data_IF_438914563220
#
_entry.id   IF_438914563220
#
_cell.length_a   1.000
_cell.length_b   1.000
_cell.length_c   1.000
_cell.angle_alpha   90.00
_cell.angle_beta   90.00
_cell.angle_gamma   90.00
#
_symmetry.space_group_name_H-M   'P 1'
#
loop_
_entity.id
_entity.type
_entity.pdbx_description
1 polymer ?
#
# COMPACT_ATOMS: atom_id res chain seq x y z
N UNK A 1 -7.79 -0.86 -19.43
CA UNK A 1 -8.12 0.43 -19.99
C UNK A 1 -9.91 -0.15 -21.26
N UNK A 2 -11.11 0.15 -20.92
CA UNK A 2 -12.21 -0.22 -20.21
C UNK A 2 -12.47 -0.90 -20.96
N UNK A 3 -13.52 -2.09 -20.39
CA UNK A 3 -13.42 -3.68 -20.88
C UNK A 3 -15.21 -3.78 -20.95
N UNK A 4 -15.76 -3.14 -20.09
CA UNK A 4 -17.04 -3.62 -20.27
C UNK A 4 -17.66 -2.32 -21.58
N UNK A 5 -18.72 -2.64 -21.83
CA UNK A 5 -19.84 -2.29 -22.59
C UNK A 5 -21.19 -1.13 -21.65
N UNK A 6 -20.60 -0.80 -20.29
CA UNK A 6 -21.69 -0.15 -19.56
C UNK A 6 -20.89 1.18 -19.56
N UNK A 7 -21.04 2.72 -19.76
CA UNK A 7 -20.28 3.49 -19.53
C UNK A 7 -19.97 3.99 -18.39
N UNK A 8 -21.02 3.64 -17.53
CA UNK A 8 -21.03 4.10 -15.87
C UNK A 8 -20.11 3.33 -15.33
N UNK A 9 -19.93 2.20 -15.34
CA UNK A 9 -18.96 1.05 -14.98
C UNK A 9 -17.36 1.78 -15.34
N UNK A 10 -17.23 1.85 -16.55
CA UNK A 10 -15.91 2.37 -17.37
C UNK A 10 -16.08 3.45 -16.67
N UNK A 11 -16.29 4.10 -16.56
CA UNK A 11 -16.31 5.99 -15.68
C UNK A 11 -15.56 5.75 -14.41
N UNK A 12 -16.55 4.77 -13.66
CA UNK A 12 -15.83 4.50 -11.73
C UNK A 12 -14.64 4.26 -11.99
N UNK A 13 -14.52 3.02 -12.80
CA UNK A 13 -13.31 1.76 -12.68
C UNK A 13 -11.96 3.36 -13.72
N UNK A 14 -12.22 3.60 -14.14
CA UNK A 14 -11.59 5.28 -14.71
C UNK A 14 -10.97 6.04 -13.67
N UNK A 15 -11.83 6.33 -12.62
CA UNK A 15 -11.79 6.79 -11.61
C UNK A 15 -10.99 6.57 -10.17
N UNK A 16 -11.23 5.00 -10.13
CA UNK A 16 -10.44 4.21 -9.62
C UNK A 16 -8.97 4.10 -9.64
N UNK A 17 -8.26 3.40 -11.19
CA UNK A 17 -7.57 3.68 -11.51
C UNK A 17 -6.57 4.99 -11.41
N UNK A 18 -6.90 6.09 -11.73
CA UNK A 18 -6.15 7.09 -11.58
C UNK A 18 -6.17 7.94 -10.25
N UNK A 19 -6.88 7.22 -9.25
CA UNK A 19 -6.37 7.07 -8.13
C UNK A 19 -5.50 6.49 -7.46
N UNK A 20 -5.87 5.37 -7.98
CA UNK A 20 -4.32 4.03 -7.65
C UNK A 20 -3.42 4.54 -8.16
N UNK A 21 -3.09 5.20 -9.50
CA UNK A 21 -1.77 5.84 -9.88
C UNK A 21 -1.44 7.16 -8.89
N UNK A 22 -2.15 7.83 -8.74
CA UNK A 22 -1.57 8.85 -7.53
C UNK A 22 -1.30 8.57 -6.21
N UNK A 23 -2.06 7.78 -5.69
CA UNK A 23 -1.39 7.22 -4.56
C UNK A 23 0.00 6.08 -4.58
N UNK A 24 0.11 5.28 -5.87
CA UNK A 24 1.61 4.87 -6.33
C UNK A 24 2.05 5.91 -6.32
N UNK A 25 2.06 6.98 -7.39
CA UNK A 25 3.05 7.61 -7.62
C UNK A 25 3.53 8.94 -6.27
N UNK A 26 2.34 9.29 -5.49
CA UNK A 26 2.88 9.64 -3.67
C UNK A 26 4.13 9.04 -3.10
N UNK A 27 3.70 7.55 -3.09
CA UNK A 27 4.80 6.99 -2.32
C UNK A 27 5.62 6.44 -3.19
N UNK A 28 5.84 6.57 -4.53
CA UNK A 28 7.62 6.36 -5.11
C UNK A 28 7.91 7.96 -4.66
N UNK A 29 7.63 8.74 -4.85
CA UNK A 29 8.31 10.27 -4.56
C UNK A 29 8.86 10.18 -3.33
N UNK A 30 7.64 9.74 -2.11
CA UNK A 30 8.56 10.08 -0.86
C UNK A 30 9.30 8.95 -0.30
N UNK A 31 9.18 7.93 -1.05
CA UNK A 31 9.97 6.64 -0.77
C UNK A 31 11.81 7.22 -1.03
N UNK A 32 11.74 7.63 -2.21
CA UNK A 32 13.03 8.63 -2.88
C UNK A 32 13.66 9.24 -1.83
N UNK A 33 12.82 10.43 -1.75
CA UNK A 33 12.86 11.26 -0.58
C UNK A 33 13.22 10.83 0.47
N UNK A 34 13.03 10.16 1.26
CA UNK A 34 13.39 9.61 2.37
C UNK A 34 14.45 9.07 2.37
N UNK A 35 14.62 8.07 1.54
CA UNK A 35 16.56 7.36 1.34
C UNK A 35 16.99 8.77 1.12
N UNK A 36 17.04 9.64 0.39
CA UNK A 36 17.64 10.80 0.05
C UNK A 36 18.05 11.86 1.52
N UNK A 37 17.36 11.37 2.43
CA UNK A 37 17.70 12.33 3.61
C UNK A 37 18.94 11.94 4.34
N UNK A 38 19.45 10.71 4.23
CA UNK A 38 20.60 10.31 4.61
C UNK A 38 21.88 10.43 3.60
N UNK A 39 21.38 10.73 2.32
CA UNK A 39 22.52 10.84 1.54
C UNK A 39 23.54 11.59 1.73
N UNK A 40 24.37 12.16 1.71
CA UNK A 40 25.34 13.31 2.07
C UNK A 40 25.63 13.82 0.34
N UNK A 41 25.79 15.27 0.81
CA UNK A 41 25.70 15.75 -0.59
C UNK A 41 27.45 15.35 -1.34
N UNK A 42 27.83 15.00 -0.54
CA UNK A 42 29.45 14.77 -0.72
C UNK A 42 30.12 13.35 -1.75
N UNK A 43 28.82 13.07 -2.79
CA UNK A 43 28.58 12.40 -3.66
C UNK A 43 29.25 12.89 -4.94
N UNK A 44 30.03 12.54 -5.25
CA UNK A 44 30.89 13.84 -6.02
C UNK A 44 30.32 13.36 -7.51
N UNK A 45 29.32 12.89 -7.36
CA UNK A 45 28.75 12.83 -8.67
C UNK A 45 27.29 13.14 -9.54
N UNK A 46 26.75 13.57 -8.09
CA UNK A 46 25.54 14.72 -8.60
C UNK A 46 25.13 15.39 -7.29
N UNK A 47 25.95 15.75 -6.02
CA UNK A 47 25.66 16.98 -5.15
C UNK A 47 24.47 17.25 -4.78
N UNK A 48 23.43 15.78 -4.89
CA UNK A 48 22.01 16.12 -4.70
C UNK A 48 22.11 15.13 -3.01
N UNK A 49 21.06 15.24 -2.07
CA UNK A 49 20.56 14.47 -0.82
C UNK A 49 20.60 15.67 0.11
N UNK A 50 20.40 15.07 1.63
CA UNK A 50 19.89 15.72 2.56
C UNK A 50 18.24 16.45 2.45
N UNK A 51 17.15 15.52 2.31
CA UNK A 51 15.89 15.53 1.57
C UNK A 51 14.98 15.47 3.15
N UNK A 52 14.89 16.90 3.49
CA UNK A 52 14.73 16.74 5.23
C UNK A 52 12.90 17.57 4.95
N UNK A 53 11.86 17.27 4.37
CA UNK A 53 10.84 17.43 3.89
C UNK A 53 10.12 17.19 2.77
N UNK A 54 8.88 16.64 3.12
CA UNK A 54 8.18 16.49 1.56
C UNK A 54 6.42 16.57 2.32
N UNK A 55 6.32 17.87 1.25
CA UNK A 55 4.83 18.01 1.07
C UNK A 55 4.17 17.84 -0.01
N UNK A 56 3.59 17.13 -0.39
CA UNK A 56 2.84 17.07 -1.55
C UNK A 56 1.77 18.17 -2.10
N UNK A 57 1.41 18.54 -3.52
CA UNK A 57 0.83 18.90 -3.54
C UNK A 57 -0.58 18.26 -4.64
N UNK A 58 -2.12 18.49 -3.68
CA UNK A 58 -2.80 19.27 -2.33
C UNK A 58 -3.22 18.49 -1.76
N UNK A 59 -4.09 18.88 -0.35
CA UNK A 59 -4.73 18.41 1.09
C UNK A 59 -5.95 18.09 0.02
N UNK A 60 -6.63 18.84 -0.23
CA UNK A 60 -8.08 19.01 0.12
C UNK A 60 -8.26 19.85 -1.34
N UNK A 61 -9.91 19.73 -2.01
CA UNK A 61 -10.76 20.13 -3.09
C UNK A 61 -11.22 21.53 -2.40
N UNK A 62 -11.67 22.33 -3.37
CA UNK A 62 -12.66 23.53 -2.82
C UNK A 62 -14.13 22.94 -3.88
N UNK A 63 -13.82 22.36 -4.61
CA UNK A 63 -15.23 22.04 -5.18
C UNK A 63 -15.07 20.42 -6.49
N UNK A 64 -15.88 19.54 -6.49
CA UNK A 64 -15.77 18.80 -7.43
C UNK A 64 -15.49 18.59 -8.91
N UNK A 65 -13.86 18.17 -8.53
CA UNK A 65 -13.28 18.63 -10.00
C UNK A 65 -12.16 17.56 -10.46
N UNK A 66 -11.42 17.09 -11.10
CA UNK A 66 -10.17 16.20 -11.33
C UNK A 66 -9.41 17.01 -10.53
N UNK A 67 -8.69 16.90 -9.90
CA UNK A 67 -7.37 17.89 -9.02
C UNK A 67 -6.02 17.13 -8.51
N UNK A 68 -5.27 17.66 -7.69
CA UNK A 68 -4.29 16.68 -7.35
C UNK A 68 -5.00 16.64 -5.69
N UNK A 69 -5.54 16.96 -5.26
CA UNK A 69 -5.91 16.03 -3.92
C UNK A 69 -5.84 14.78 -3.61
N UNK A 70 -6.00 14.90 -2.25
CA UNK A 70 -6.10 13.80 -1.67
C UNK A 70 -7.66 13.17 -0.97
N UNK A 71 -8.30 14.56 -0.51
CA UNK A 71 -9.01 14.93 0.37
C UNK A 71 -10.45 15.74 -0.48
N UNK A 72 -11.47 15.09 -1.03
CA UNK A 72 -12.53 15.53 -1.71
C UNK A 72 -12.90 16.76 -1.20
N UNK A 73 -13.85 17.12 -1.76
CA UNK A 73 -14.75 18.90 -1.48
C UNK A 73 -15.30 18.36 -0.15
N UNK A 74 -15.98 16.79 -0.18
CA UNK A 74 -16.73 16.18 0.86
C UNK A 74 -15.89 15.56 2.12
N UNK A 75 -15.08 16.07 2.11
CA UNK A 75 -14.21 15.28 3.07
C UNK A 75 -14.11 13.83 2.92
N UNK A 76 -14.02 13.36 1.96
CA UNK A 76 -14.25 11.97 2.06
C UNK A 76 -12.52 12.04 1.44
N UNK A 77 -11.79 11.15 1.71
CA UNK A 77 -10.55 10.52 1.35
C UNK A 77 -10.20 9.68 0.26
N UNK A 78 -9.72 10.11 -0.68
CA UNK A 78 -9.25 9.37 -1.71
C UNK A 78 -7.91 8.20 -1.42
N UNK A 79 -7.80 7.29 -2.25
CA UNK A 79 -6.85 6.21 -1.78
C UNK A 79 -5.15 7.04 -1.83
N UNK A 80 -4.59 8.36 -2.03
CA UNK A 80 -3.83 9.00 -2.28
C UNK A 80 -3.56 9.52 -1.07
N UNK A 81 -4.66 9.46 0.19
CA UNK A 81 -4.85 10.09 1.02
C UNK A 81 -4.26 9.20 2.40
N UNK A 82 -4.68 7.57 2.31
CA UNK A 82 -4.80 6.72 2.77
C UNK A 82 -3.24 6.18 2.60
N UNK A 83 -2.06 6.42 1.08
CA UNK A 83 -1.21 6.47 1.41
C UNK A 83 -0.34 7.26 1.88
N UNK A 84 -0.53 8.66 1.43
CA UNK A 84 -0.06 9.39 2.31
C UNK A 84 0.07 9.49 3.97
N UNK A 85 -1.12 9.27 4.34
CA UNK A 85 -0.69 8.47 6.36
C UNK A 85 0.20 7.32 6.34
N UNK A 86 0.08 6.27 5.22
CA UNK A 86 0.83 5.34 5.36
C UNK A 86 2.31 5.68 5.36
N UNK A 87 2.68 6.84 3.74
CA UNK A 87 4.22 6.81 3.75
C UNK A 87 4.84 7.47 4.53
N UNK A 88 4.01 8.42 5.96
CA UNK A 88 4.49 9.58 6.57
C UNK A 88 4.14 8.49 8.15
N UNK A 89 4.35 7.39 7.95
CA UNK A 89 4.70 6.59 9.44
C UNK A 89 5.89 6.91 9.70
N UNK A 90 6.75 7.03 10.71
CA UNK A 90 7.58 7.70 11.43
C UNK A 90 8.51 6.38 11.19
N UNK A 91 8.09 5.76 11.48
CA UNK A 91 9.02 4.05 10.51
C UNK A 91 8.18 3.75 9.61
N UNK A 92 9.19 3.26 8.30
CA UNK A 92 8.65 2.91 7.55
C UNK A 92 9.81 2.02 6.37
N UNK A 93 9.91 0.86 6.18
CA UNK A 93 10.25 -0.48 5.07
C UNK A 93 10.18 0.34 3.78
N UNK A 94 11.58 0.54 3.11
CA UNK A 94 11.35 1.17 1.77
C UNK A 94 12.32 -0.31 0.86
N UNK A 95 11.53 -0.53 0.67
CA UNK A 95 12.37 -2.28 -1.00
C UNK A 95 12.49 -0.83 -2.06
N UNK A 96 13.37 -1.28 -2.52
CA UNK A 96 13.59 -1.11 -4.09
C UNK A 96 14.49 -1.78 -4.78
N UNK A 97 14.71 -1.80 -6.27
CA UNK A 97 15.08 -2.82 -7.36
C UNK A 97 15.67 -2.09 -8.26
N UNK A 98 17.21 -2.24 -8.36
CA UNK A 98 18.08 -1.34 -9.21
C UNK A 98 18.62 -2.11 -10.23
N UNK A 99 18.80 -1.97 -11.98
CA UNK A 99 17.64 -1.35 -12.24
C UNK A 99 16.27 -1.50 -11.70
N UNK A 100 14.87 -0.02 -11.83
CA UNK A 100 13.79 -0.41 -12.02
C UNK A 100 12.78 -1.14 -12.92
N UNK A 101 12.41 -1.91 -12.41
CA UNK A 101 11.22 -3.33 -12.93
C UNK A 101 12.58 -3.83 -14.05
N UNK A 102 13.98 -4.24 -13.35
CA UNK A 102 14.87 -4.84 -13.68
C UNK A 102 13.91 -6.73 -14.09
N UNK A 103 14.49 -7.48 -15.07
CA UNK A 103 13.98 -8.54 -15.27
C UNK A 103 14.94 -9.76 -14.27
N UNK A 104 13.55 -10.64 -13.77
CA UNK A 104 13.69 -11.66 -13.42
C UNK A 104 15.39 -12.50 -12.99
N UNK A 105 15.74 -12.51 -14.24
CA UNK A 105 16.89 -13.00 -15.24
C UNK A 105 18.23 -12.20 -14.72
N UNK A 106 18.10 -10.86 -14.90
CA UNK A 106 19.12 -9.76 -14.67
C UNK A 106 20.08 -10.19 -13.71
N UNK A 107 21.31 -10.77 -13.72
CA UNK A 107 22.30 -10.95 -12.36
C UNK A 107 22.84 -9.83 -12.15
N UNK A 108 22.39 -8.49 -12.95
CA UNK A 108 22.86 -7.25 -12.43
C UNK A 108 22.41 -6.85 -11.47
N UNK A 109 20.86 -6.99 -11.31
CA UNK A 109 19.68 -6.51 -10.53
C UNK A 109 19.92 -6.72 -9.00
N UNK A 110 20.13 -5.58 -8.36
CA UNK A 110 19.94 -5.39 -6.71
C UNK A 110 18.61 -4.94 -6.22
N UNK A 111 18.46 -5.94 -5.09
CA UNK A 111 17.36 -5.49 -3.98
C UNK A 111 18.07 -4.96 -2.92
N UNK A 112 17.48 -3.71 -2.51
CA UNK A 112 18.04 -3.43 -1.30
C UNK A 112 16.57 -2.97 -0.35
N UNK A 113 16.92 -3.29 0.72
CA UNK A 113 15.67 -2.96 2.05
C UNK A 113 15.80 -1.90 3.11
N UNK A 114 15.79 -1.24 2.66
CA UNK A 114 16.04 0.13 3.84
C UNK A 114 15.47 0.57 4.90
N UNK A 115 15.07 1.00 6.09
CA UNK A 115 14.41 0.92 6.81
C UNK A 115 14.44 2.70 7.49
N UNK A 116 13.69 3.35 7.21
CA UNK A 116 13.43 4.87 7.63
C UNK A 116 12.96 4.43 9.34
N UNK A 117 13.63 5.51 10.31
CA UNK A 117 13.10 5.55 11.61
C UNK A 117 13.19 7.50 11.82
N UNK A 118 11.94 7.84 11.81
CA UNK A 118 12.19 9.67 12.62
C UNK A 118 11.33 9.57 13.55
N UNK A 119 11.85 8.26 14.87
CA UNK A 119 11.25 8.96 15.80
C UNK A 119 12.67 9.34 16.56
N UNK A 120 12.65 10.08 17.07
CA UNK A 120 13.37 11.07 18.35
C UNK A 120 14.03 9.82 18.97
N UNK A 121 13.22 9.62 19.39
CA UNK A 121 14.15 7.75 20.27
C UNK A 121 14.24 7.04 19.35
N UNK A 122 15.19 6.22 20.10
CA UNK A 122 15.34 4.90 19.28
C UNK A 122 14.43 3.53 19.14
N UNK A 123 14.08 2.80 18.39
CA UNK A 123 13.03 1.81 17.82
C UNK A 123 13.85 0.37 17.97
N UNK A 124 13.07 -0.70 18.55
CA UNK A 124 13.63 -1.64 18.16
C UNK A 124 12.36 -2.45 17.70
N UNK A 125 12.53 -3.76 16.55
CA UNK A 125 11.62 -4.46 15.86
C UNK A 125 11.87 -5.30 15.22
N UNK A 126 11.22 -5.92 14.43
CA UNK A 126 11.34 -7.07 13.70
C UNK A 126 10.96 -6.62 12.15
N UNK A 127 11.72 -7.15 11.00
CA UNK A 127 11.65 -6.55 9.40
C UNK A 127 11.40 -8.27 9.13
N UNK A 128 9.97 -8.13 8.91
CA UNK A 128 9.56 -9.83 8.20
C UNK A 128 9.39 -9.16 6.58
N UNK A 129 9.72 -10.45 5.93
CA UNK A 129 9.12 -10.18 4.30
C UNK A 129 8.95 -11.30 3.76
N UNK A 130 8.40 -11.53 2.70
CA UNK A 130 7.38 -12.58 1.96
C UNK A 130 7.42 -12.07 0.51
N UNK A 131 7.57 -12.98 -0.37
CA UNK A 131 7.13 -13.87 -1.58
C UNK A 131 5.99 -14.13 -1.84
N UNK A 132 5.04 -13.30 -2.11
CA UNK A 132 3.67 -13.69 -2.29
C UNK A 132 3.46 -14.18 -3.90
N UNK A 133 2.89 -15.32 -4.28
CA UNK A 133 2.37 -15.19 -5.36
C UNK A 133 0.90 -15.20 -5.34
N UNK A 134 0.31 -14.65 -6.36
CA UNK A 134 -1.26 -14.26 -6.79
C UNK A 134 -2.26 -15.19 -6.99
N UNK A 135 -1.61 -16.41 -6.90
CA UNK A 135 -2.71 -17.63 -7.19
C UNK A 135 -3.27 -18.00 -6.04
N UNK A 136 -2.13 -18.06 -5.20
CA UNK A 136 -2.62 -19.00 -3.53
C UNK A 136 -2.40 -17.79 -2.60
N UNK A 137 -2.65 -18.04 -1.12
CA UNK A 137 -2.38 -17.44 -0.07
C UNK A 137 -0.91 -18.12 0.12
N UNK A 138 -0.47 -19.07 -0.16
CA UNK A 138 0.76 -19.75 0.55
C UNK A 138 2.06 -18.56 0.24
N UNK A 139 3.28 -18.20 0.38
CA UNK A 139 4.12 -17.95 0.53
C UNK A 139 5.29 -18.54 -0.12
N UNK A 140 5.93 -18.33 -0.87
CA UNK A 140 7.19 -18.97 -1.67
C UNK A 140 8.60 -18.84 -0.69
N UNK A 141 8.77 -17.53 -0.08
CA UNK A 141 10.02 -17.22 0.40
C UNK A 141 9.57 -16.74 1.83
N UNK A 142 10.21 -16.40 2.84
CA UNK A 142 9.77 -16.15 3.89
C UNK A 142 11.15 -15.68 4.09
N UNK A 143 11.44 -14.10 4.70
CA UNK A 143 12.96 -14.04 5.56
C UNK A 143 12.90 -12.81 6.47
N UNK A 144 13.60 -12.64 7.00
CA UNK A 144 14.09 -11.39 8.25
C UNK A 144 15.22 -10.88 9.07
N UNK A 145 14.58 -10.26 10.25
CA UNK A 145 15.12 -10.37 10.90
C UNK A 145 15.48 -8.84 11.74
N UNK A 146 16.36 -9.14 13.07
CA UNK A 146 15.28 -7.68 14.12
C UNK A 146 16.08 -6.61 13.48
N UNK A 147 15.62 -5.23 14.27
CA UNK A 147 16.48 -3.81 13.60
C UNK A 147 16.42 -3.47 14.77
N UNK A 148 17.52 -2.65 14.97
CA UNK A 148 17.49 -1.61 16.53
C UNK A 148 18.16 0.07 15.71
N UNK A 149 17.31 0.89 16.14
CA UNK A 149 17.86 2.33 16.08
C UNK A 149 17.98 3.22 17.12
N UNK A 150 18.79 3.86 17.29
CA UNK A 150 19.68 4.64 18.36
C UNK A 150 18.74 5.75 18.60
N UNK A 151 18.47 6.00 17.78
CA UNK A 151 18.09 7.54 17.09
C UNK A 151 17.00 7.59 15.66
N UNK A 152 16.71 8.81 15.34
CA UNK A 152 16.43 8.74 13.94
C UNK A 152 17.79 8.59 12.73
N UNK A 153 17.03 8.05 11.91
CA UNK A 153 18.32 7.66 11.04
C UNK A 153 17.59 6.91 9.76
N UNK A 154 18.59 6.28 8.85
CA UNK A 154 18.10 5.13 8.01
C UNK A 154 19.43 3.96 8.09
N UNK A 155 18.46 2.98 7.90
CA UNK A 155 19.49 1.70 8.31
C UNK A 155 19.31 0.58 7.01
N UNK A 156 20.30 0.44 5.99
CA UNK A 156 20.27 -0.78 5.00
C UNK A 156 20.09 -2.27 6.19
N UNK A 157 19.20 -3.15 5.94
CA UNK A 157 18.44 -3.93 6.53
C UNK A 157 19.45 -4.57 5.55
N UNK A 158 19.21 -5.06 4.25
CA UNK A 158 19.79 -6.13 2.92
C UNK A 158 20.11 -5.64 1.71
N UNK A 159 20.93 -5.64 1.50
CA UNK A 159 21.18 -6.34 -0.35
C UNK A 159 21.58 -7.30 -0.53
N UNK A 160 20.31 -7.69 -1.57
CA UNK A 160 20.52 -9.21 -2.58
C UNK A 160 20.46 -9.44 -3.61
N UNK A 161 21.00 -10.38 -3.94
CA UNK A 161 21.43 -10.46 -5.61
C UNK A 161 19.74 -10.48 -6.27
N UNK A 162 19.06 -9.84 -6.81
CA UNK A 162 17.62 -9.85 -7.46
C UNK A 162 17.08 -11.67 -7.84
N UNK A 163 17.91 -11.50 -8.77
CA UNK A 163 18.13 -13.21 -9.91
C UNK A 163 17.86 -14.27 -8.75
N UNK A 164 19.05 -14.33 -7.88
CA UNK A 164 18.96 -15.25 -6.72
C UNK A 164 17.91 -15.22 -5.89
N UNK A 165 17.73 -14.58 -5.12
CA UNK A 165 16.14 -14.04 -4.32
C UNK A 165 15.10 -14.73 -5.07
N UNK A 166 15.03 -14.47 -6.34
CA UNK A 166 13.65 -14.93 -7.21
C UNK A 166 13.93 -15.97 -7.63
N UNK A 167 15.08 -16.76 -8.19
CA UNK A 167 15.42 -18.15 -8.33
C UNK A 167 15.07 -18.69 -7.16
N UNK A 168 15.46 -18.35 -6.03
CA UNK A 168 15.09 -19.01 -4.41
C UNK A 168 13.74 -19.36 -4.43
N UNK A 169 12.68 -18.26 -4.17
CA UNK A 169 11.17 -18.53 -4.59
C UNK A 169 11.24 -19.14 -5.41
N UNK A 170 11.53 -19.49 -6.31
CA UNK A 170 11.05 -20.12 -7.36
C UNK A 170 9.73 -19.43 -8.54
N UNK A 171 10.01 -18.00 -8.41
CA UNK A 171 9.19 -16.85 -9.22
C UNK A 171 10.05 -17.15 -10.79
N UNK A 172 8.77 -17.88 -11.53
CA UNK A 172 9.78 -17.64 -12.81
C UNK A 172 8.99 -16.78 -13.67
N UNK A 173 8.34 -15.60 -13.74
CA UNK A 173 8.23 -14.44 -14.00
C UNK A 173 7.29 -13.27 -12.82
N UNK A 174 7.94 -12.08 -13.02
CA UNK A 174 7.70 -10.72 -12.02
C UNK A 174 6.67 -10.64 -12.15
N UNK A 175 5.88 -11.14 -13.24
CA UNK A 175 4.32 -11.16 -13.30
C UNK A 175 3.05 -11.80 -12.41
N UNK A 176 3.68 -12.71 -11.98
CA UNK A 176 3.44 -13.85 -10.67
C UNK A 176 3.32 -13.45 -9.03
N UNK A 177 4.31 -12.58 -8.92
CA UNK A 177 5.07 -12.68 -7.68
C UNK A 177 5.10 -11.11 -7.44
N UNK A 178 4.70 -11.19 -5.77
CA UNK A 178 5.02 -9.79 -4.92
C UNK A 178 5.53 -9.74 -4.14
N UNK A 179 6.41 -8.81 -3.35
CA UNK A 179 7.48 -8.74 -2.14
C UNK A 179 6.69 -7.95 -1.39
N UNK A 180 6.04 -8.60 -0.15
CA UNK A 180 5.62 -7.76 1.13
C UNK A 180 6.72 -7.82 1.79
N UNK A 181 6.68 -6.54 2.57
CA UNK A 181 7.52 -6.74 4.33
C UNK A 181 6.91 -5.55 5.13
N UNK A 182 6.73 -6.22 6.31
CA UNK A 182 6.42 -5.55 7.50
C UNK A 182 7.24 -5.61 8.77
N UNK A 183 7.53 -4.15 9.14
CA UNK A 183 8.23 -3.88 10.30
C UNK A 183 7.70 -3.93 11.44
N UNK A 184 7.52 -4.78 12.47
CA UNK A 184 7.02 -4.90 13.86
C UNK A 184 7.59 -4.52 14.64
N UNK A 185 7.06 -4.00 15.35
CA UNK A 185 7.14 -3.46 17.30
C UNK A 185 6.35 -3.55 18.25
N UNK A 186 6.76 -3.04 19.24
CA UNK A 186 5.49 -2.97 20.70
C UNK A 186 4.78 -2.25 20.34
N UNK A 187 4.90 -1.11 19.33
CA UNK A 187 3.69 -0.42 19.02
C UNK A 187 3.64 0.60 17.64
N UNK A 188 4.20 0.12 16.40
CA UNK A 188 4.40 0.29 15.03
C UNK A 188 4.53 -1.50 14.43
N UNK A 189 3.10 -1.37 13.21
CA UNK A 189 3.24 -2.40 12.07
C UNK A 189 2.98 -1.28 11.08
N UNK A 190 3.84 -1.47 10.74
CA UNK A 190 3.98 -1.00 9.08
C UNK A 190 4.06 -1.55 7.61
N UNK A 191 3.80 -2.00 6.95
CA UNK A 191 3.93 -3.11 5.90
C UNK A 191 4.18 -2.31 4.06
N UNK A 192 5.11 -2.50 3.72
CA UNK A 192 5.36 -2.24 2.01
C UNK A 192 5.05 -3.24 0.98
N UNK A 193 4.88 -3.11 -0.02
CA UNK A 193 4.36 -3.37 -1.00
C UNK A 193 5.27 -3.31 -2.11
N UNK A 194 6.01 -4.14 -2.75
CA UNK A 194 7.40 -3.78 -4.20
C UNK A 194 6.02 -4.34 -5.33
N UNK A 195 5.85 -3.96 -6.03
CA UNK A 195 5.86 -4.43 -7.46
C UNK A 195 6.94 -4.92 -7.92
N UNK A 196 6.87 -5.90 -8.69
CA UNK A 196 7.99 -6.76 -9.46
C UNK A 196 8.03 -6.01 -11.33
N UNK A 197 6.65 -5.83 -11.32
CA UNK A 197 6.20 -5.64 -12.51
C UNK A 197 5.26 -4.32 -12.66
N UNK A 198 4.90 -3.84 -13.84
CA UNK A 198 3.54 -2.78 -14.09
C UNK A 198 2.50 -3.45 -13.46
N UNK A 199 1.56 -2.73 -12.79
CA UNK A 199 0.56 -3.85 -12.16
C UNK A 199 -0.33 -4.20 -13.37
N UNK A 200 -0.22 -3.27 -14.78
CA UNK A 200 -1.22 -4.10 -15.47
C UNK A 200 -0.92 -5.93 -15.90
N UNK A 201 0.45 -5.44 -15.88
CA UNK A 201 0.85 -6.99 -16.47
C UNK A 201 0.74 -8.28 -15.75
N UNK A 202 0.06 -8.09 -14.63
CA UNK A 202 -0.09 -9.01 -13.18
C UNK A 202 -1.07 -10.09 -13.93
N UNK A 203 -1.04 -11.38 -13.26
CA UNK A 203 -2.13 -12.22 -14.17
C UNK A 203 -2.59 -12.42 -12.51
N UNK A 204 -3.75 -11.69 -12.26
CA UNK A 204 -4.96 -11.54 -11.24
C UNK A 204 -6.01 -12.55 -11.46
N UNK A 205 -6.05 -13.41 -9.91
CA UNK A 205 -7.41 -14.59 -10.25
C UNK A 205 -8.33 -13.67 -9.42
N UNK A 206 -9.58 -13.87 -9.66
CA UNK A 206 -10.63 -13.24 -8.51
C UNK A 206 -10.70 -13.95 -7.07
N UNK A 207 -10.05 -12.77 -6.24
CA UNK A 207 -10.27 -12.97 -4.98
C UNK A 207 -11.26 -13.50 -3.81
N UNK A 208 -12.42 -13.56 -4.57
CA UNK A 208 -13.48 -13.79 -4.46
C UNK A 208 -13.79 -13.00 -2.72
N UNK A 209 -13.38 -11.90 -2.93
CA UNK A 209 -13.46 -10.83 -1.74
C UNK A 209 -14.64 -10.52 -1.53
N UNK A 210 -15.02 -10.72 0.23
CA UNK A 210 -16.65 -10.40 0.66
C UNK A 210 -16.58 -9.80 2.19
N UNK A 211 -17.17 -9.60 2.09
CA UNK A 211 -17.36 -8.71 3.98
C UNK A 211 -17.76 -9.87 4.67
N UNK A 212 -17.65 -10.34 5.75
CA UNK A 212 -17.92 -11.41 6.64
C UNK A 212 -19.08 -10.79 7.28
N UNK A 213 -18.72 -9.51 8.05
CA UNK A 213 -19.47 -8.78 9.18
C UNK A 213 -19.07 -7.49 9.45
N UNK A 214 -19.96 -6.89 9.98
CA UNK A 214 -19.84 -5.44 10.48
C UNK A 214 -20.21 -4.89 11.69
N UNK A 215 -19.27 -4.93 12.84
CA UNK A 215 -19.32 -4.81 14.41
C UNK A 215 -19.59 -3.85 14.84
N UNK A 216 -20.19 -3.11 15.64
CA UNK A 216 -19.93 -1.71 16.02
C UNK A 216 -19.33 -2.13 17.06
N UNK A 217 -18.23 -0.85 17.29
CA UNK A 217 -17.24 -0.37 18.52
C UNK A 217 -17.52 0.30 19.77
N UNK A 218 -18.10 1.44 19.00
CA UNK A 218 -18.70 2.55 19.51
C UNK A 218 -19.93 3.43 19.13
N UNK A 219 -19.83 4.72 19.32
CA UNK A 219 -20.93 5.49 19.04
C UNK A 219 -20.32 6.29 17.70
N UNK A 220 -19.23 5.95 17.19
CA UNK A 220 -18.83 6.56 15.77
C UNK A 220 -17.72 5.88 15.13
N UNK A 221 -17.76 4.02 15.93
CA UNK A 221 -16.55 3.48 14.68
C UNK A 221 -16.85 2.34 14.77
N UNK A 222 -17.01 1.51 14.02
CA UNK A 222 -17.32 -0.26 13.41
C UNK A 222 -16.35 -0.70 13.19
N UNK A 223 -15.69 -2.22 12.90
CA UNK A 223 -15.23 -3.14 12.63
C UNK A 223 -15.52 -3.69 11.14
N UNK A 224 -15.35 -3.80 10.13
CA UNK A 224 -15.83 -4.34 8.80
C UNK A 224 -14.39 -5.71 8.71
N UNK A 225 -14.87 -6.70 8.85
CA UNK A 225 -14.03 -7.98 8.73
C UNK A 225 -14.32 -8.82 6.86
N UNK A 226 -13.26 -8.52 6.31
CA UNK A 226 -13.00 -8.60 5.02
C UNK A 226 -12.51 -10.32 4.60
N UNK A 227 -12.94 -10.98 3.72
CA UNK A 227 -12.70 -12.70 3.57
C UNK A 227 -12.04 -12.71 2.23
N UNK A 228 -11.47 -13.57 1.66
CA UNK A 228 -10.64 -13.51 0.58
C UNK A 228 -10.48 -14.78 0.42
N UNK A 229 -10.27 -15.39 -0.82
CA UNK A 229 -9.79 -16.95 -1.44
C UNK A 229 -8.23 -16.86 -1.68
N UNK A 230 -7.76 -15.91 -2.28
CA UNK A 230 -6.62 -15.34 -2.79
C UNK A 230 -6.23 -13.99 -2.88
N UNK A 231 -4.95 -13.69 -2.74
CA UNK A 231 -4.43 -12.18 -3.11
C UNK A 231 -5.12 -11.34 -3.28
N UNK A 232 -5.56 -10.16 -2.91
CA UNK A 232 -5.90 -9.16 -3.52
C UNK A 232 -5.33 -7.74 -3.17
N UNK A 233 -5.18 -7.06 -4.62
CA UNK A 233 -4.65 -5.88 -4.40
C UNK A 233 -5.17 -4.44 -4.79
N UNK A 234 -4.93 -3.57 -4.17
CA UNK A 234 -5.38 -2.38 -4.08
C UNK A 234 -6.91 -2.00 -3.72
N UNK A 235 -7.61 -3.02 -2.21
CA UNK A 235 -8.52 -3.03 -2.03
C UNK A 235 -9.31 -1.85 -1.53
N UNK A 236 -10.34 -1.32 -2.42
CA UNK A 236 -10.82 -0.19 -1.80
C UNK A 236 -12.25 -0.14 -1.32
N UNK A 237 -12.70 0.02 -0.03
CA UNK A 237 -13.91 0.21 0.23
C UNK A 237 -14.88 1.64 -0.05
N UNK A 238 -15.78 1.49 0.01
CA UNK A 238 -16.30 3.12 -0.70
C UNK A 238 -18.05 2.61 0.03
N UNK A 239 -18.23 3.48 0.75
CA UNK A 239 -19.54 3.98 2.12
C UNK A 239 -20.30 4.61 0.73
N UNK A 240 -21.38 4.48 0.34
CA UNK A 240 -22.15 5.42 -0.66
C UNK A 240 -23.28 5.85 0.51
N UNK A 241 -23.78 5.26 1.35
CA UNK A 241 -25.03 6.06 2.19
C UNK A 241 -24.72 6.35 3.80
N UNK A 242 -25.35 7.24 4.25
CA UNK A 242 -25.82 6.63 6.14
C UNK A 242 -24.41 7.86 7.05
N UNK A 243 -23.60 7.47 6.49
CA UNK A 243 -22.50 7.93 6.89
C UNK A 243 -21.13 8.48 6.41
N UNK A 244 -20.53 9.05 7.13
CA UNK A 244 -19.87 10.21 6.91
C UNK A 244 -18.18 9.97 7.55
N UNK A 245 -17.03 9.62 7.28
CA UNK A 245 -16.06 9.49 7.32
C UNK A 245 -14.78 8.52 6.93
N UNK A 246 -13.72 8.19 7.53
CA UNK A 246 -12.65 7.40 6.83
C UNK A 246 -12.54 5.96 7.61
N UNK A 247 -11.36 5.06 6.84
CA UNK A 247 -11.54 3.94 7.07
C UNK A 247 -10.09 3.85 7.66
N UNK A 248 -9.79 2.91 8.68
CA UNK A 248 -8.37 3.26 9.60
C UNK A 248 -7.32 2.52 8.27
N UNK A 249 -7.57 1.97 7.29
CA UNK A 249 -6.82 1.79 5.98
C UNK A 249 -7.95 1.40 4.71
N UNK A 250 -7.28 2.41 3.97
CA UNK A 250 -8.08 2.05 2.59
C UNK A 250 -6.64 1.85 1.24
N UNK A 251 -7.47 1.10 0.31
CA UNK A 251 -6.58 0.85 -1.21
C UNK A 251 -5.03 -0.26 -0.74
N UNK A 252 -5.75 -0.86 0.11
CA UNK A 252 -4.55 -1.80 0.61
C UNK A 252 -4.12 -3.20 -0.03
N UNK A 253 -3.04 -3.42 0.18
CA UNK A 253 -3.54 -5.26 -0.29
C UNK A 253 -3.38 -5.98 0.59
N UNK A 254 -4.21 -7.61 0.38
CA UNK A 254 -4.80 -8.66 1.36
C UNK A 254 -3.60 -10.07 0.78
N UNK A 255 -3.31 -10.10 1.71
CA UNK A 255 -2.07 -11.44 1.53
C UNK A 255 -2.47 -12.28 2.57
N UNK A 256 -3.81 -12.38 3.36
CA UNK A 256 -4.06 -13.32 4.36
C UNK A 256 -5.36 -13.73 4.10
N UNK A 257 -6.16 -14.84 4.50
CA UNK A 257 -7.50 -15.11 4.04
C UNK A 257 -8.69 -13.85 4.80
N UNK A 258 -8.11 -13.38 6.11
CA UNK A 258 -8.98 -12.91 6.62
C UNK A 258 -8.17 -11.31 7.29
N UNK A 259 -9.04 -10.05 7.16
CA UNK A 259 -8.53 -8.70 6.87
C UNK A 259 -9.81 -7.70 8.05
N UNK A 260 -9.22 -7.18 9.02
CA UNK A 260 -10.00 -6.91 9.53
C UNK A 260 -9.79 -5.21 9.81
N UNK A 261 -10.50 -3.92 9.09
CA UNK A 261 -9.91 -2.56 8.92
C UNK A 261 -11.35 -2.15 10.45
N UNK A 262 -10.76 -0.81 10.66
CA UNK A 262 -12.09 -0.13 11.28
C UNK A 262 -12.63 1.34 10.31
N UNK A 263 -13.67 1.57 10.49
CA UNK A 263 -14.45 2.55 9.94
C UNK A 263 -14.27 3.74 10.65
N UNK A 264 -14.21 4.70 10.61
CA UNK A 264 -14.42 6.34 11.92
C UNK A 264 -15.46 7.11 11.45
N UNK A 265 -16.60 7.58 11.68
CA UNK A 265 -17.69 7.83 11.83
C UNK A 265 -16.99 9.63 12.11
N UNK A 266 -17.37 11.07 11.14
CA UNK A 266 -17.46 12.03 11.90
C UNK A 266 -18.39 12.63 12.67
N UNK A 267 -19.45 11.64 12.70
CA UNK A 267 -20.59 12.22 13.83
C UNK A 267 -20.93 10.51 14.09
N UNK A 268 -21.86 10.71 15.45
CA UNK A 268 -23.08 9.66 15.71
C UNK A 268 -23.59 8.66 14.75
N UNK A 269 -23.21 6.94 15.35
CA UNK A 269 -24.18 6.29 14.49
C UNK A 269 -25.30 6.31 15.17
N UNK A 270 -26.45 6.75 14.38
CA UNK A 270 -27.81 6.21 15.18
C UNK A 270 -28.04 5.32 14.76
N UNK A 271 -28.94 4.18 14.86
CA UNK A 271 -29.70 3.01 14.72
C UNK A 271 -28.56 2.02 14.67
N UNK A 272 -27.21 1.48 14.72
CA UNK A 272 -26.49 0.82 14.16
C UNK A 272 -27.03 -0.67 13.63
N UNK A 273 -27.58 -1.18 12.65
CA UNK A 273 -27.56 -2.27 12.05
C UNK A 273 -26.93 -2.52 10.65
N UNK A 274 -26.29 -3.89 10.57
CA UNK A 274 -25.43 -4.37 9.54
C UNK A 274 -26.03 -3.89 8.16
N UNK A 275 -27.08 -4.09 8.09
CA UNK A 275 -28.13 -3.65 6.51
C UNK A 275 -28.40 -2.42 6.45
N UNK A 276 -28.08 -1.23 7.23
CA UNK A 276 -28.25 0.51 7.04
C UNK A 276 -26.85 0.70 6.31
N UNK A 277 -26.00 -0.47 6.22
CA UNK A 277 -23.96 0.10 5.10
C UNK A 277 -24.25 -0.46 4.02
N UNK A 278 -24.55 0.42 2.95
CA UNK A 278 -24.24 0.16 1.67
C UNK A 278 -22.72 0.35 1.20
N UNK A 279 -22.09 -0.88 1.40
CA UNK A 279 -20.70 -1.00 1.45
C UNK A 279 -20.07 -1.76 0.08
N UNK A 280 -19.72 -0.67 -1.00
CA UNK A 280 -19.30 -0.73 -1.80
C UNK A 280 -17.44 -1.35 -1.96
N UNK A 281 -17.23 -2.36 -2.85
CA UNK A 281 -15.76 -2.90 -2.81
C UNK A 281 -15.13 -3.26 -3.75
N UNK A 282 -14.08 -2.95 -4.38
CA UNK A 282 -13.63 -2.86 -5.37
C UNK A 282 -11.58 -3.76 -5.02
N UNK A 283 -11.34 -4.60 -5.98
CA UNK A 283 -10.27 -4.68 -6.31
C UNK A 283 -9.34 -4.07 -7.52
N UNK A 284 -7.88 -4.47 -7.56
CA UNK A 284 -7.78 -4.32 -9.00
C UNK A 284 -7.95 -5.04 -9.92
N UNK A 285 -7.95 -6.72 -9.50
CA UNK A 285 -9.10 -7.43 -10.36
C UNK A 285 -10.20 -6.97 -11.18
N UNK A 286 -11.19 -6.48 -10.53
CA UNK A 286 -12.25 -6.26 -10.57
C UNK A 286 -12.09 -4.77 -11.89
N UNK A 287 -11.44 -4.22 -11.84
CA UNK A 287 -11.20 -3.31 -12.15
C UNK A 287 -10.22 -3.02 -13.99
N UNK A 288 -9.76 -4.51 -14.04
CA UNK A 288 -8.68 -5.08 -15.04
C UNK A 288 -9.18 -6.17 -16.09
N UNK A 289 -10.55 -6.60 -15.04
CA UNK A 289 -11.13 -7.39 -15.89
C UNK A 289 -11.47 -7.25 -17.68
N UNK A 290 -11.60 -8.13 -18.67
CA UNK A 290 -12.03 -8.16 -19.85
C UNK A 290 -13.05 -7.71 -19.21
#
# INVERSE_FOLDING_TARGET
LPVTNDPFKNFTQLICLSQINQAMTLKSISEVCRLHSSVDMINPKTSQGHTMGIMYWQINDMWQAPTWSTIEYGLKWKIGHYYAAHMYAPVYPIITVTPYLANITDENAQLSIDVVNELINGIHGDLTCWIHTLDTMMTRLTFGGSILFNSSGIQNFMNLSYALLMKRAHCDNNNQCILHCIFSSNHYQIGQTLFLSRPKNYQLMNPNLNIENIKQISSTDFNITLTVDRPALFVWLDITANVTGYFSRNGFHIFEPKMSINFHSWIPIINFHQANFEIHYTSLFDVTLP
#
